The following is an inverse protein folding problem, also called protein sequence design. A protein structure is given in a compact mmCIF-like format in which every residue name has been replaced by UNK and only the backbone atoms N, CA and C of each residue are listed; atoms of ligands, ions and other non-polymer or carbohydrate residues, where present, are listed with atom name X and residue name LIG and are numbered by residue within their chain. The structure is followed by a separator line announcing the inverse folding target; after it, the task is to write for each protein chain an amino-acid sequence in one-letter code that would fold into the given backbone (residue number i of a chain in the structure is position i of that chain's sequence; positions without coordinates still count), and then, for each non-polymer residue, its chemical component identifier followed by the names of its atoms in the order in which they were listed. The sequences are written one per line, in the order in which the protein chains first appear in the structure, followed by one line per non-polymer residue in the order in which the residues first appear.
data_IF_137031408739
#
_entry.id   IF_137031408739
#
_cell.length_a   1.000
_cell.length_b   1.000
_cell.length_c   1.000
_cell.angle_alpha   90.00
_cell.angle_beta   90.00
_cell.angle_gamma   90.00
#
_symmetry.space_group_name_H-M   'P 1'
#
loop_
_entity.id
_entity.type
_entity.pdbx_description
1 polymer ?
#
# COMPACT_ATOMS: atom_id res chain seq x y z
N UNK A 1 -2.07 -44.19 38.03
CA UNK A 1 -1.93 -43.05 36.80
C UNK A 1 -1.99 -41.98 37.56
N UNK A 2 -1.08 -41.50 38.24
CA UNK A 2 -0.69 -39.42 38.72
C UNK A 2 -0.04 -39.31 37.81
N UNK A 3 -0.86 -38.24 36.90
CA UNK A 3 -0.58 -37.41 36.03
C UNK A 3 0.59 -35.84 36.65
N UNK A 4 1.53 -36.07 36.97
CA UNK A 4 2.02 -34.33 37.18
C UNK A 4 1.98 -33.57 36.14
N UNK A 5 1.53 -32.39 36.78
CA UNK A 5 1.32 -31.34 35.62
C UNK A 5 2.27 -29.92 36.86
N UNK A 6 3.68 -29.69 36.51
CA UNK A 6 4.13 -28.74 36.06
C UNK A 6 3.60 -27.03 36.43
N UNK A 7 4.05 -26.66 37.40
CA UNK A 7 4.02 -25.08 37.51
C UNK A 7 5.01 -24.20 36.37
N UNK A 8 4.34 -23.72 35.68
CA UNK A 8 5.52 -22.38 35.46
C UNK A 8 4.92 -21.22 35.63
N UNK A 9 6.03 -20.16 36.59
CA UNK A 9 5.75 -18.84 36.64
C UNK A 9 5.53 -17.94 35.43
N UNK A 10 4.79 -16.88 35.61
CA UNK A 10 4.97 -15.96 36.05
C UNK A 10 5.99 -14.83 35.28
N UNK A 11 5.20 -14.22 34.71
CA UNK A 11 5.82 -12.63 34.09
C UNK A 11 5.01 -11.70 34.00
N UNK A 12 5.18 -10.49 34.71
CA UNK A 12 4.43 -9.20 35.30
C UNK A 12 4.43 -8.24 34.05
N UNK A 13 3.59 -7.99 33.36
CA UNK A 13 3.88 -7.62 32.02
C UNK A 13 2.70 -5.95 31.99
N UNK A 14 2.88 -5.07 32.54
CA UNK A 14 2.29 -3.80 31.89
C UNK A 14 0.85 -3.87 32.05
N UNK A 15 0.05 -3.41 32.13
CA UNK A 15 -1.13 -3.02 31.77
C UNK A 15 -1.62 -2.00 31.06
N UNK A 16 -1.45 -2.27 29.85
CA UNK A 16 -1.66 -1.43 28.13
C UNK A 16 -3.00 -0.80 28.27
N UNK A 17 -3.79 0.25 29.02
CA UNK A 17 -5.35 0.20 29.11
C UNK A 17 -5.62 0.45 27.31
N UNK A 18 -6.26 -0.27 26.50
CA UNK A 18 -7.05 -0.16 25.28
C UNK A 18 -8.13 0.66 25.64
N UNK A 19 -8.19 1.62 25.27
CA UNK A 19 -8.88 2.58 25.19
C UNK A 19 -10.38 2.23 24.90
N UNK A 20 -11.25 1.85 25.57
CA UNK A 20 -12.83 1.49 25.12
C UNK A 20 -13.60 2.55 24.30
N UNK A 21 -13.28 2.34 23.19
CA UNK A 21 -14.39 3.36 22.12
C UNK A 21 -15.71 2.91 22.34
N UNK A 22 -16.33 3.48 23.43
CA UNK A 22 -17.65 3.45 23.34
C UNK A 22 -18.03 4.76 23.19
N UNK A 23 -19.06 4.69 21.92
CA UNK A 23 -20.33 5.75 21.41
C UNK A 23 -19.40 7.11 20.81
N UNK A 24 -18.16 6.71 20.12
CA UNK A 24 -17.75 7.37 19.33
C UNK A 24 -18.42 7.61 17.38
N UNK A 25 -18.14 8.40 16.63
CA UNK A 25 -17.94 8.31 15.15
C UNK A 25 -17.11 7.85 14.94
N UNK A 26 -16.56 6.53 14.30
CA UNK A 26 -15.73 5.90 13.40
C UNK A 26 -15.89 6.47 11.95
N UNK A 27 -14.73 7.02 11.43
CA UNK A 27 -15.11 8.18 10.20
C UNK A 27 -14.13 6.48 9.27
N UNK A 28 -14.78 6.00 7.88
CA UNK A 28 -14.13 4.84 7.30
C UNK A 28 -14.06 5.79 5.74
N UNK A 29 -12.93 5.36 5.00
CA UNK A 29 -12.51 5.36 3.58
C UNK A 29 -12.23 4.40 2.75
N UNK A 30 -12.71 3.98 1.70
CA UNK A 30 -12.67 2.99 0.63
C UNK A 30 -11.65 3.42 -0.58
N UNK A 31 -11.85 2.85 -1.67
CA UNK A 31 -10.70 3.61 -2.53
C UNK A 31 -12.02 4.49 -3.73
N UNK A 32 -13.25 4.87 -3.23
CA UNK A 32 -13.99 6.15 -3.67
C UNK A 32 -13.79 7.07 -3.42
N UNK A 33 -14.55 8.19 -3.75
CA UNK A 33 -14.19 9.67 -3.28
C UNK A 33 -15.10 10.36 -1.56
N UNK A 34 -16.29 9.39 -1.39
CA UNK A 34 -17.14 9.27 -0.33
C UNK A 34 -16.46 8.98 0.74
N UNK A 35 -15.99 9.46 1.87
CA UNK A 35 -16.18 8.96 3.20
C UNK A 35 -17.45 8.15 3.60
N UNK A 36 -17.22 7.69 4.95
CA UNK A 36 -18.52 6.85 5.65
C UNK A 36 -18.32 7.02 7.30
N UNK A 37 -19.57 6.97 7.48
CA UNK A 37 -19.60 7.16 9.33
C UNK A 37 -20.07 5.82 9.50
N UNK A 38 -19.61 5.54 11.06
CA UNK A 38 -20.66 4.39 11.59
C UNK A 38 -20.29 5.29 12.92
N UNK A 39 -21.73 5.03 13.65
CA UNK A 39 -22.19 5.39 14.70
C UNK A 39 -23.00 4.70 15.52
N UNK A 40 -23.38 4.37 16.82
CA UNK A 40 -23.84 3.36 17.57
C UNK A 40 -23.62 2.01 17.21
N UNK A 41 -23.97 1.23 18.32
CA UNK A 41 -23.24 -0.42 18.06
C UNK A 41 -21.72 -0.29 18.48
N UNK A 42 -21.16 -1.28 18.70
CA UNK A 42 -19.81 -1.37 19.37
C UNK A 42 -19.26 -1.56 18.23
N UNK A 43 -18.32 -0.71 17.58
CA UNK A 43 -17.16 -0.72 16.76
C UNK A 43 -15.69 -0.54 17.90
N UNK A 44 -14.76 -1.19 16.71
CA UNK A 44 -13.08 -1.28 17.06
C UNK A 44 -12.40 -0.82 15.82
N UNK A 45 -11.93 0.37 15.69
CA UNK A 45 -11.06 0.48 14.51
C UNK A 45 -9.74 -0.11 14.93
N UNK A 46 -8.84 -0.66 14.44
CA UNK A 46 -7.71 -1.60 14.18
C UNK A 46 -6.68 -0.54 13.34
N UNK A 47 -5.34 0.27 13.82
CA UNK A 47 -4.65 0.74 13.13
C UNK A 47 -4.45 0.31 11.95
N UNK A 48 -4.39 0.57 10.82
CA UNK A 48 -3.93 -0.56 9.62
C UNK A 48 -4.53 -1.47 9.53
N UNK A 49 -5.87 -1.94 9.98
CA UNK A 49 -6.84 -2.84 9.55
C UNK A 49 -8.23 -2.37 9.67
N UNK A 50 -8.98 -3.76 8.94
CA UNK A 50 -10.72 -3.14 8.73
C UNK A 50 -11.07 -2.72 10.27
N UNK A 51 -12.30 -2.28 10.24
CA UNK A 51 -12.94 -1.74 11.57
C UNK A 51 -13.60 -2.84 11.83
N UNK A 52 -13.42 -3.62 13.45
CA UNK A 52 -14.26 -4.49 13.77
C UNK A 52 -16.07 -4.15 14.34
N UNK A 53 -16.37 -4.83 13.38
CA UNK A 53 -18.31 -4.17 14.25
C UNK A 53 -19.05 -5.60 14.60
N UNK A 54 -19.87 -4.88 15.40
CA UNK A 54 -20.39 -5.87 16.47
C UNK A 54 -22.04 -5.04 17.13
N UNK A 55 -23.03 -5.88 16.74
CA UNK A 55 -24.70 -5.41 17.02
C UNK A 55 -25.26 -4.65 16.22
N UNK A 56 -25.91 -3.52 16.25
CA UNK A 56 -26.60 -2.80 15.41
C UNK A 56 -25.83 -1.63 15.19
N UNK A 57 -25.10 -0.94 13.66
CA UNK A 57 -24.41 0.02 13.69
C UNK A 57 -24.84 0.66 12.67
N UNK A 58 -25.08 2.09 12.94
CA UNK A 58 -25.73 2.80 11.87
C UNK A 58 -24.38 3.47 10.67
N UNK A 59 -24.98 3.02 9.48
CA UNK A 59 -24.09 3.46 8.30
C UNK A 59 -24.75 4.68 7.55
N UNK A 60 -23.50 5.91 7.39
CA UNK A 60 -24.19 7.15 6.49
C UNK A 60 -23.08 7.60 5.87
N UNK A 61 -22.91 7.95 4.83
CA UNK A 61 -21.72 8.75 3.96
C UNK A 61 -21.75 10.09 4.42
N UNK A 62 -20.79 10.88 4.36
CA UNK A 62 -20.48 11.77 4.73
C UNK A 62 -20.26 12.93 3.95
N UNK A 63 -20.96 13.06 2.67
CA UNK A 63 -21.50 13.75 2.19
C UNK A 63 -23.25 13.95 1.75
N UNK A 64 -23.89 14.68 1.45
CA UNK A 64 -25.13 15.02 0.96
C UNK A 64 -25.28 14.39 -0.33
N UNK A 65 -26.47 13.87 -0.24
CA UNK A 65 -26.24 13.06 -2.27
C UNK A 65 -27.08 14.32 -2.85
N UNK A 66 -26.75 14.53 -3.85
CA UNK A 66 -27.50 15.12 -5.23
C UNK A 66 -28.55 15.26 -5.50
N UNK A 67 -29.28 16.53 -5.38
CA UNK A 67 -31.08 16.02 -5.95
C UNK A 67 -31.34 15.32 -7.29
N UNK A 68 -31.96 14.29 -6.88
CA UNK A 68 -32.85 13.32 -8.01
C UNK A 68 -31.70 12.21 -8.18
N UNK A 69 -31.24 12.00 -6.73
CA UNK A 69 -29.99 10.51 -6.87
C UNK A 69 -30.20 9.90 -6.00
N UNK A 70 -30.35 8.04 -6.62
CA UNK A 70 -30.43 7.48 -5.53
C UNK A 70 -29.23 6.95 -4.66
N UNK A 71 -29.46 6.68 -3.79
CA UNK A 71 -28.09 6.26 -3.15
C UNK A 71 -28.13 4.78 -2.94
N UNK A 72 -27.95 3.62 -2.68
CA UNK A 72 -27.49 2.00 -2.48
C UNK A 72 -26.54 2.22 -1.42
N UNK A 73 -27.12 1.51 -0.69
CA UNK A 73 -26.22 0.47 0.25
C UNK A 73 -25.89 -1.13 0.27
N UNK A 74 -24.61 -1.19 -0.25
CA UNK A 74 -24.02 -2.63 -0.89
C UNK A 74 -23.57 -3.93 0.06
N UNK A 75 -23.82 -4.47 0.50
CA UNK A 75 -23.48 -5.21 1.33
C UNK A 75 -22.88 -6.60 0.52
N UNK A 76 -21.45 -7.29 0.32
CA UNK A 76 -21.35 -8.29 -0.23
C UNK A 76 -21.46 -8.36 -1.84
N UNK A 77 -22.01 -6.72 -2.70
CA UNK A 77 -22.31 -6.73 -3.88
C UNK A 77 -23.73 -6.74 -3.90
N UNK A 78 -24.05 -7.26 -2.94
CA UNK A 78 -25.93 -7.18 -2.75
C UNK A 78 -26.51 -5.78 -2.45
N UNK A 79 -27.15 -5.06 -2.86
CA UNK A 79 -28.20 -3.76 -2.80
C UNK A 79 -29.07 -4.40 -1.52
N UNK A 80 -28.81 -3.95 -0.30
CA UNK A 80 -29.38 -3.99 0.85
C UNK A 80 -30.14 -2.92 1.54
N UNK A 81 -29.99 -1.73 0.93
CA UNK A 81 -30.92 -1.13 1.17
C UNK A 81 -30.37 0.84 0.18
N UNK A 82 -32.15 1.35 -0.31
CA UNK A 82 -31.89 2.09 -1.18
C UNK A 82 -32.86 3.39 -0.94
N UNK A 83 -32.53 4.30 -1.08
CA UNK A 83 -33.25 5.88 -0.54
C UNK A 83 -33.00 6.74 -1.57
N UNK A 84 -33.60 7.74 -2.12
CA UNK A 84 -33.65 8.94 -2.62
C UNK A 84 -33.27 10.14 -1.86
N UNK A 85 -33.24 9.86 -0.26
CA UNK A 85 -32.80 10.89 0.49
C UNK A 85 -31.57 11.91 0.53
N UNK A 86 -31.65 12.85 0.88
CA UNK A 86 -30.20 13.46 0.53
C UNK A 86 -29.15 13.56 1.20
N UNK A 87 -29.84 12.83 2.93
CA UNK A 87 -28.86 12.38 3.73
C UNK A 87 -29.12 10.82 4.67
N UNK A 88 -28.66 10.01 3.55
CA UNK A 88 -29.70 8.23 3.67
C UNK A 88 -28.33 7.81 4.87
N UNK A 89 -28.93 7.10 5.92
CA UNK A 89 -29.05 6.77 6.91
C UNK A 89 -29.09 4.67 6.44
N UNK A 90 -28.48 3.95 7.41
CA UNK A 90 -28.46 2.36 7.33
C UNK A 90 -28.65 2.13 8.18
N UNK A 91 -29.47 0.99 8.60
CA UNK A 91 -29.05 0.22 10.08
C UNK A 91 -28.67 -0.53 9.52
N UNK A 92 -27.55 -1.00 10.20
CA UNK A 92 -26.69 -2.67 9.63
C UNK A 92 -26.61 -3.40 10.91
N UNK A 93 -27.68 -4.45 10.96
CA UNK A 93 -27.79 -5.47 12.38
C UNK A 93 -26.77 -6.95 11.73
N UNK A 94 -25.61 -6.63 12.13
CA UNK A 94 -24.59 -7.44 11.95
C UNK A 94 -24.37 -8.80 12.08
N UNK A 95 -25.76 -9.13 13.29
CA UNK A 95 -25.95 -10.66 13.49
C UNK A 95 -26.37 -11.27 13.03
N UNK A 96 -26.92 -10.89 11.69
CA UNK A 96 -27.55 -11.49 10.73
C UNK A 96 -26.31 -11.49 9.48
N UNK A 97 -25.06 -11.33 9.97
CA UNK A 97 -23.55 -11.10 8.84
C UNK A 97 -23.22 -12.92 9.39
N UNK A 98 -22.98 -13.38 8.63
CA UNK A 98 -21.21 -14.65 9.26
C UNK A 98 -19.92 -13.67 9.97
N UNK A 99 -19.67 -14.54 10.80
CA UNK A 99 -18.27 -13.82 11.37
C UNK A 99 -17.07 -13.94 10.11
N UNK A 100 -16.75 -12.48 10.08
CA UNK A 100 -15.12 -12.14 9.18
C UNK A 100 -15.43 -11.03 8.42
N UNK A 101 -14.84 -11.47 7.84
CA UNK A 101 -14.30 -9.80 6.48
C UNK A 101 -16.47 -10.05 5.74
N UNK A 102 -15.93 -8.83 5.79
CA UNK A 102 -17.50 -8.12 4.67
C UNK A 102 -17.47 -6.86 3.94
N UNK A 103 -17.75 -6.99 2.79
CA UNK A 103 -17.53 -5.52 2.17
C UNK A 103 -18.43 -4.78 2.48
N UNK A 104 -18.54 -3.39 2.09
CA UNK A 104 -19.40 -2.04 2.37
C UNK A 104 -19.24 -1.40 1.55
N UNK A 105 -20.59 -1.04 0.51
CA UNK A 105 -20.17 0.19 -0.36
C UNK A 105 -21.50 0.67 -0.54
N UNK A 106 -21.08 1.93 -0.48
CA UNK A 106 -22.24 3.30 -0.89
C UNK A 106 -21.99 3.90 -2.41
N UNK A 107 -23.30 3.64 -3.05
CA UNK A 107 -22.99 4.33 -4.55
C UNK A 107 -24.25 5.07 -4.63
N UNK A 108 -24.00 6.30 -5.45
CA UNK A 108 -25.02 7.35 -5.63
C UNK A 108 -24.92 7.44 -6.87
N UNK A 109 -26.52 7.20 -7.65
CA UNK A 109 -26.99 6.97 -9.13
C UNK A 109 -27.98 7.96 -9.44
N UNK A 110 -27.62 8.84 -10.47
CA UNK A 110 -28.57 9.31 -11.36
C UNK A 110 -28.74 8.46 -12.92
N UNK A 111 -29.81 8.28 -12.94
CA UNK A 111 -30.30 7.31 -13.84
C UNK A 111 -29.71 5.78 -13.31
N UNK A 112 -29.12 5.67 -14.84
CA UNK A 112 -27.82 4.27 -15.06
C UNK A 112 -26.91 4.99 -14.53
N UNK A 113 -26.45 5.69 -14.55
CA UNK A 113 -24.95 6.66 -14.24
C UNK A 113 -24.72 6.49 -12.37
N UNK A 114 -23.31 5.62 -11.95
CA UNK A 114 -22.95 5.95 -11.06
C UNK A 114 -21.94 7.46 -11.10
N UNK A 115 -22.54 8.57 -10.01
CA UNK A 115 -22.13 9.31 -9.68
C UNK A 115 -21.24 9.70 -9.00
N UNK A 116 -21.29 8.97 -7.34
CA UNK A 116 -20.49 9.03 -6.51
C UNK A 116 -20.55 7.35 -5.77
N UNK A 117 -18.98 7.30 -5.11
CA UNK A 117 -19.26 6.06 -4.36
C UNK A 117 -18.21 6.06 -3.76
N UNK A 118 -18.30 5.07 -2.21
CA UNK A 118 -17.35 5.11 -1.57
C UNK A 118 -16.01 4.12 -1.41
N UNK A 119 -16.16 3.46 -2.77
CA UNK A 119 -15.51 2.16 -3.09
C UNK A 119 -15.68 0.82 -2.18
N UNK A 120 -15.34 -0.87 -2.24
CA UNK A 120 -15.25 -1.51 -1.37
C UNK A 120 -14.65 -0.80 -0.18
N UNK A 121 -15.24 -1.12 1.13
CA UNK A 121 -14.98 -0.95 2.68
C UNK A 121 -15.17 -2.25 3.31
N UNK A 122 -13.98 -2.68 3.96
CA UNK A 122 -13.39 -4.39 4.49
C UNK A 122 -14.53 -3.76 5.90
N UNK A 123 -15.09 -4.50 6.82
CA UNK A 123 -15.42 -4.49 8.07
C UNK A 123 -14.96 -6.05 8.32
N UNK A 124 -14.71 -6.29 9.95
CA UNK A 124 -14.94 -7.49 10.46
C UNK A 124 -16.01 -7.65 11.39
N UNK A 125 -16.89 -8.58 10.72
CA UNK A 125 -18.25 -9.13 11.56
C UNK A 125 -17.51 -10.09 12.88
N UNK A 126 -17.73 -9.33 13.83
CA UNK A 126 -17.32 -9.90 15.50
C UNK A 126 -18.33 -10.30 16.53
N UNK A 127 -19.35 -11.07 16.00
CA UNK A 127 -20.64 -10.85 16.79
C UNK A 127 -20.80 -12.12 17.76
N UNK A 128 -19.86 -13.01 17.96
CA UNK A 128 -19.33 -14.40 18.95
C UNK A 128 -18.61 -14.06 19.64
N UNK A 129 -17.24 -13.35 19.18
CA UNK A 129 -15.85 -12.70 20.15
C UNK A 129 -16.40 -11.91 21.20
N UNK A 130 -16.29 -12.42 22.46
CA UNK A 130 -16.17 -11.89 23.79
C UNK A 130 -14.53 -10.58 23.39
N UNK A 131 -15.28 -9.37 23.02
CA UNK A 131 -14.28 -8.15 22.83
C UNK A 131 -13.23 -8.31 23.69
N UNK A 132 -13.48 -8.68 24.72
CA UNK A 132 -12.43 -8.81 26.27
C UNK A 132 -11.73 -9.90 25.77
N UNK A 133 -11.23 -10.13 24.93
CA UNK A 133 -10.78 -11.65 24.30
C UNK A 133 -10.17 -11.36 22.93
N UNK A 134 -10.62 -10.62 22.20
CA UNK A 134 -10.21 -10.06 20.56
C UNK A 134 -8.43 -9.93 20.52
N UNK A 135 -8.11 -9.72 22.17
CA UNK A 135 -6.96 -9.03 22.59
C UNK A 135 -5.90 -10.58 22.78
N UNK A 136 -6.31 -11.90 22.57
CA UNK A 136 -5.42 -13.05 23.04
C UNK A 136 -5.92 -13.94 22.46
N UNK A 137 -5.51 -13.95 21.19
CA UNK A 137 -5.12 -14.84 20.20
C UNK A 137 -4.63 -14.48 19.50
N UNK A 138 -3.00 -13.51 19.60
CA UNK A 138 -1.87 -13.76 19.37
C UNK A 138 -1.82 -14.92 18.54
N UNK A 139 -1.41 -15.15 17.64
CA UNK A 139 -0.43 -16.42 16.78
C UNK A 139 0.87 -15.58 17.65
N UNK A 140 1.53 -16.63 18.45
CA UNK A 140 2.72 -16.31 19.39
C UNK A 140 3.33 -15.23 18.33
N UNK A 141 3.40 -13.98 18.79
CA UNK A 141 4.04 -13.25 18.37
C UNK A 141 5.55 -13.37 18.44
N UNK A 142 6.50 -13.51 17.18
CA UNK A 142 7.81 -13.83 17.36
C UNK A 142 7.96 -12.51 18.55
N UNK A 143 8.49 -12.71 19.45
CA UNK A 143 8.16 -11.36 20.61
C UNK A 143 8.60 -9.90 19.73
N UNK A 144 8.07 -9.05 19.69
CA UNK A 144 8.44 -7.48 18.89
C UNK A 144 9.77 -7.91 18.53
N UNK A 145 10.20 -9.12 17.27
CA UNK A 145 11.24 -8.34 16.97
C UNK A 145 10.41 -7.38 16.16
N UNK A 146 11.33 -5.91 16.30
CA UNK A 146 10.69 -5.00 15.57
C UNK A 146 11.31 -5.73 14.16
N UNK A 147 10.31 -6.38 13.34
CA UNK A 147 10.44 -6.41 12.12
C UNK A 147 10.46 -5.18 11.27
N UNK A 148 11.88 -4.51 11.58
CA UNK A 148 12.49 -3.93 9.91
C UNK A 148 12.21 -5.37 9.08
N UNK A 149 11.00 -5.40 8.72
CA UNK A 149 10.84 -6.13 7.23
C UNK A 149 12.07 -4.87 6.64
N UNK A 150 13.09 -5.01 6.38
CA UNK A 150 13.86 -4.52 5.53
C UNK A 150 13.66 -4.42 4.40
N UNK A 151 12.93 -3.16 3.79
CA UNK A 151 12.01 -3.18 2.62
C UNK A 151 12.39 -4.09 1.63
N UNK A 152 12.00 -4.81 0.63
CA UNK A 152 13.19 -5.97 0.45
C UNK A 152 12.86 -5.75 -0.78
N UNK A 153 13.91 -4.61 -1.16
CA UNK A 153 13.68 -3.83 -2.72
C UNK A 153 13.60 -4.85 -4.09
N UNK A 154 13.16 -6.05 -3.76
CA UNK A 154 13.56 -6.90 -4.72
C UNK A 154 12.20 -6.55 -5.91
N UNK A 155 11.34 -6.60 -5.20
CA UNK A 155 9.57 -6.35 -6.15
C UNK A 155 9.33 -5.13 -6.31
N UNK A 156 10.58 -4.09 -6.31
CA UNK A 156 10.24 -2.43 -6.30
C UNK A 156 10.31 -1.99 -7.35
N UNK A 157 10.85 -2.49 -8.67
CA UNK A 157 10.68 -2.14 -9.95
C UNK A 157 9.86 -3.16 -10.43
N UNK A 158 9.12 -2.74 -11.55
CA UNK A 158 8.33 -3.18 -12.43
C UNK A 158 8.64 -2.97 -14.10
N UNK A 159 8.91 -3.95 -14.96
CA UNK A 159 8.80 -3.59 -16.33
C UNK A 159 8.45 -3.56 -16.81
N UNK A 160 7.35 -3.39 -17.93
CA UNK A 160 6.60 -3.60 -18.76
C UNK A 160 4.96 -4.37 -18.10
N UNK A 161 5.19 -4.59 -16.88
CA UNK A 161 3.96 -5.20 -16.19
C UNK A 161 4.56 -6.13 -15.76
N UNK A 162 5.71 -6.52 -15.97
CA UNK A 162 6.53 -8.06 -15.46
C UNK A 162 7.33 -7.46 -14.28
N UNK A 163 7.46 -8.16 -12.87
CA UNK A 163 8.46 -8.10 -11.88
C UNK A 163 10.04 -7.60 -12.07
N UNK A 164 10.67 -6.33 -11.88
CA UNK A 164 12.36 -6.73 -11.91
C UNK A 164 12.69 -7.41 -11.51
N UNK A 165 13.37 -8.91 -12.49
CA UNK A 165 14.37 -9.87 -11.43
C UNK A 165 15.76 -9.31 -11.13
N UNK A 166 15.55 -8.41 -10.48
CA UNK A 166 16.90 -7.34 -10.03
C UNK A 166 18.12 -8.89 -9.40
N UNK A 167 19.04 -8.25 -9.99
CA UNK A 167 20.23 -9.32 -9.69
C UNK A 167 20.64 -8.80 -7.57
N UNK A 168 20.86 -8.09 -7.45
CA UNK A 168 19.82 -7.51 -5.87
C UNK A 168 19.11 -6.16 -6.10
N UNK A 169 18.55 -6.20 -4.51
CA UNK A 169 17.82 -5.47 -3.99
C UNK A 169 17.61 -4.10 -4.41
N UNK A 170 16.99 -3.10 -4.75
CA UNK A 170 17.29 -1.56 -4.79
C UNK A 170 17.54 -1.33 -3.51
N UNK A 171 17.97 0.52 -3.53
CA UNK A 171 18.36 0.75 -2.70
C UNK A 171 17.29 2.26 -2.21
N UNK A 172 16.97 2.72 -1.06
CA UNK A 172 16.44 3.85 -1.09
C UNK A 172 17.28 4.82 -0.29
N UNK A 173 18.10 5.98 -1.29
CA UNK A 173 18.32 6.97 -0.59
C UNK A 173 17.90 8.42 -0.52
N UNK A 174 18.03 9.50 0.12
CA UNK A 174 17.40 10.61 0.21
C UNK A 174 16.02 10.29 -0.54
N UNK A 175 15.13 9.22 -0.10
CA UNK A 175 13.76 9.58 -0.69
C UNK A 175 13.73 8.93 -2.48
N UNK A 176 15.27 8.44 -2.85
CA UNK A 176 14.75 8.06 -4.44
C UNK A 176 15.34 6.50 -4.19
N UNK A 177 14.32 6.02 -5.40
CA UNK A 177 14.81 4.75 -5.55
C UNK A 177 16.15 4.49 -6.15
N UNK A 178 17.03 3.77 -6.03
CA UNK A 178 18.73 3.63 -7.07
C UNK A 178 18.46 1.76 -6.69
N UNK A 179 18.78 1.45 -8.31
CA UNK A 179 19.30 -0.18 -8.41
C UNK A 179 20.24 -0.10 -8.97
N UNK A 180 20.99 -1.16 -8.97
CA UNK A 180 22.34 -1.35 -10.21
C UNK A 180 22.18 -0.89 -11.77
N UNK A 181 22.94 -0.45 -12.28
CA UNK A 181 23.15 0.28 -13.41
C UNK A 181 23.16 -1.03 -14.60
N UNK A 182 23.52 -2.18 -14.22
CA UNK A 182 23.39 -3.35 -14.82
C UNK A 182 22.29 -4.00 -15.17
N UNK A 183 21.20 -4.09 -13.80
CA UNK A 183 19.93 -4.49 -13.78
C UNK A 183 18.90 -3.45 -14.60
N UNK A 184 19.40 -2.38 -14.54
CA UNK A 184 18.06 -1.50 -15.41
C UNK A 184 18.90 -1.07 -17.05
N UNK A 185 19.72 -1.16 -17.39
CA UNK A 185 20.18 -1.30 -18.36
C UNK A 185 19.72 -3.35 -19.39
N UNK A 186 19.84 -3.91 -18.58
CA UNK A 186 19.48 -5.47 -19.15
C UNK A 186 17.92 -5.39 -19.26
N UNK A 187 17.54 -4.81 -17.94
CA UNK A 187 15.95 -4.94 -18.51
C UNK A 187 15.47 -3.62 -19.46
N UNK A 188 16.07 -2.44 -19.47
CA UNK A 188 15.94 -1.42 -20.64
C UNK A 188 15.94 -2.14 -22.42
N UNK A 189 16.92 -3.23 -21.74
CA UNK A 189 17.71 -4.01 -23.39
C UNK A 189 18.71 -2.74 -24.16
N UNK A 190 19.46 -2.51 -22.78
CA UNK A 190 20.65 -1.27 -23.27
C UNK A 190 22.02 -2.26 -23.10
N UNK A 191 23.29 -1.28 -23.25
CA UNK A 191 24.70 -2.02 -23.24
C UNK A 191 25.32 -0.95 -21.96
N UNK A 192 26.35 -1.91 -21.01
CA UNK A 192 27.22 -0.71 -20.24
C UNK A 192 28.83 -1.26 -20.08
N UNK A 193 29.66 -0.28 -20.55
CA UNK A 193 31.06 -0.04 -21.08
C UNK A 193 31.36 0.40 -19.39
N UNK A 194 32.53 -0.57 -18.98
CA UNK A 194 33.29 -0.06 -17.78
C UNK A 194 34.53 0.85 -18.45
N UNK A 195 34.60 2.15 -18.30
CA UNK A 195 36.03 2.57 -19.20
C UNK A 195 36.70 2.55 -18.12
N UNK A 196 38.40 3.17 -18.94
CA UNK A 196 39.45 3.46 -17.92
C UNK A 196 38.96 5.21 -17.91
N UNK A 197 39.77 5.68 -16.86
CA UNK A 197 39.89 4.95 -15.28
C UNK A 197 38.63 4.74 -15.01
N UNK A 198 38.44 2.86 -14.33
CA UNK A 198 37.54 2.36 -13.43
C UNK A 198 36.44 2.75 -12.74
N UNK A 199 36.43 4.15 -12.81
CA UNK A 199 35.20 4.83 -12.13
C UNK A 199 34.32 5.66 -13.49
N UNK A 200 34.74 5.23 -14.50
CA UNK A 200 33.94 5.77 -15.69
C UNK A 200 33.07 5.29 -16.25
N UNK A 201 31.90 4.85 -16.39
CA UNK A 201 30.70 4.07 -16.98
C UNK A 201 29.91 4.59 -17.63
N UNK A 202 29.75 3.89 -19.16
CA UNK A 202 29.05 4.34 -20.27
C UNK A 202 28.13 3.20 -20.28
N UNK A 203 26.35 3.92 -20.29
CA UNK A 203 25.41 3.30 -20.35
C UNK A 203 25.32 3.77 -21.81
N UNK A 204 24.51 2.49 -22.73
CA UNK A 204 23.87 3.01 -24.05
C UNK A 204 23.23 2.45 -24.53
N UNK A 205 21.56 3.12 -25.01
CA UNK A 205 20.85 2.30 -25.40
C UNK A 205 20.18 3.10 -26.24
N UNK A 206 19.35 2.64 -27.64
CA UNK A 206 19.42 3.19 -29.01
C UNK A 206 20.74 4.33 -29.50
N UNK A 207 20.16 6.01 -29.70
CA UNK A 207 21.00 6.27 -30.42
C UNK A 207 21.35 7.53 -28.59
N UNK A 208 21.09 6.73 -27.53
CA UNK A 208 21.21 7.30 -26.46
C UNK A 208 22.64 6.87 -25.43
N UNK A 209 23.25 7.45 -25.58
CA UNK A 209 25.30 7.23 -24.33
C UNK A 209 25.01 8.44 -23.17
N UNK A 210 24.79 7.69 -21.97
CA UNK A 210 25.01 8.39 -20.58
C UNK A 210 26.25 7.89 -19.92
N UNK A 211 26.96 8.88 -19.84
CA UNK A 211 28.46 8.41 -18.92
C UNK A 211 27.64 9.09 -17.59
N UNK A 212 28.34 8.09 -16.69
CA UNK A 212 28.14 7.75 -15.28
C UNK A 212 29.39 7.83 -14.48
N UNK A 213 29.64 8.72 -13.37
CA UNK A 213 30.83 8.65 -12.45
C UNK A 213 30.44 8.40 -10.96
N UNK A 214 30.46 7.46 -10.29
CA UNK A 214 30.07 7.06 -9.13
C UNK A 214 30.43 8.29 -8.16
N UNK A 215 30.20 9.09 -7.21
CA UNK A 215 30.34 9.77 -6.15
C UNK A 215 29.48 11.32 -7.12
N UNK A 216 29.16 11.02 -8.36
CA UNK A 216 29.20 12.27 -8.75
C UNK A 216 27.02 12.23 -8.99
N UNK A 217 26.79 13.46 -8.38
CA UNK A 217 25.20 13.65 -8.92
C UNK A 217 25.24 14.45 -10.48
N UNK A 218 26.20 14.45 -11.12
CA UNK A 218 26.15 14.98 -12.69
C UNK A 218 26.67 13.54 -13.29
N UNK A 219 25.61 13.68 -14.53
CA UNK A 219 26.12 12.44 -15.67
C UNK A 219 26.21 13.03 -16.22
N UNK A 220 26.65 12.95 -18.14
CA UNK A 220 26.44 13.30 -18.88
C UNK A 220 25.80 12.59 -20.26
N UNK A 221 24.31 13.43 -20.80
CA UNK A 221 24.01 12.50 -22.16
C UNK A 221 24.20 13.09 -22.71
N UNK A 222 24.98 12.17 -24.11
CA UNK A 222 25.09 12.84 -25.13
C UNK A 222 26.53 13.77 -25.22
N UNK A 223 27.11 13.95 -24.20
CA UNK A 223 27.94 15.10 -23.89
C UNK A 223 27.19 15.96 -22.79
N UNK A 224 26.57 16.15 -22.51
CA UNK A 224 25.55 16.93 -22.29
C UNK A 224 25.68 16.84 -20.83
N UNK A 225 25.77 17.63 -19.53
CA UNK A 225 25.82 17.80 -18.43
C UNK A 225 24.26 17.65 -17.66
N UNK A 226 23.95 16.76 -17.55
CA UNK A 226 22.73 16.31 -16.57
C UNK A 226 22.78 16.13 -15.09
N UNK A 227 21.20 16.11 -14.57
CA UNK A 227 21.81 16.38 -13.14
C UNK A 227 21.16 15.33 -12.34
N UNK A 228 21.59 14.29 -11.23
CA UNK A 228 20.71 13.56 -10.91
C UNK A 228 20.37 14.17 -9.23
N UNK A 229 19.44 13.86 -9.08
CA UNK A 229 19.22 14.08 -7.40
C UNK A 229 19.87 13.30 -6.56
N UNK A 230 20.67 12.24 -6.37
CA UNK A 230 21.20 11.26 -6.00
C UNK A 230 22.76 10.90 -6.75
N UNK A 231 23.58 10.99 -6.18
CA UNK A 231 24.62 10.91 -6.83
C UNK A 231 25.05 9.19 -7.02
N UNK A 232 25.40 8.87 -8.18
CA UNK A 232 25.19 7.23 -8.39
C UNK A 232 26.67 6.75 -7.54
N UNK A 233 26.18 5.57 -6.92
CA UNK A 233 27.70 5.22 -5.94
C UNK A 233 27.84 3.94 -5.83
N UNK A 234 29.21 3.32 -5.61
CA UNK A 234 29.82 2.00 -5.40
C UNK A 234 29.23 1.56 -4.57
N UNK A 235 28.61 0.16 -4.20
CA UNK A 235 28.91 -0.51 -3.09
C UNK A 235 28.81 -2.27 -3.37
N UNK A 236 30.03 -3.22 -3.35
CA UNK A 236 30.73 -4.06 -3.85
C UNK A 236 30.93 -3.98 -5.11
N UNK A 237 30.67 -4.70 -6.23
CA UNK A 237 31.14 -4.48 -7.30
C UNK A 237 30.30 -4.19 -8.47
N UNK A 238 29.16 -3.28 -7.69
CA UNK A 238 27.99 -2.89 -8.39
C UNK A 238 27.94 -1.29 -8.33
N UNK A 239 27.30 -0.90 -9.41
CA UNK A 239 26.90 0.83 -9.54
C UNK A 239 25.86 0.95 -9.20
N UNK A 240 25.18 1.51 -8.06
CA UNK A 240 24.06 1.96 -7.95
C UNK A 240 23.93 3.01 -8.75
N UNK A 241 22.43 3.58 -9.16
CA UNK A 241 22.04 4.62 -9.97
C UNK A 241 20.45 4.85 -9.65
N UNK A 242 20.01 6.43 -9.54
CA UNK A 242 18.38 6.76 -9.14
C UNK A 242 17.91 5.99 -10.43
N UNK A 243 16.69 5.21 -10.46
CA UNK A 243 16.20 4.84 -11.50
C UNK A 243 15.62 5.98 -12.40
N UNK A 244 14.70 6.58 -11.45
CA UNK A 244 14.04 7.82 -12.20
C UNK A 244 14.80 8.99 -13.44
N UNK A 245 15.72 9.17 -12.58
CA UNK A 245 16.28 10.22 -13.78
C UNK A 245 17.19 9.13 -14.70
N UNK A 246 17.75 7.88 -14.28
CA UNK A 246 18.72 7.32 -15.79
C UNK A 246 17.68 6.83 -16.39
N UNK A 247 16.27 6.56 -16.26
CA UNK A 247 15.55 6.53 -17.06
C UNK A 247 14.85 7.33 -17.91
N UNK A 248 14.45 8.63 -17.33
CA UNK A 248 14.35 9.99 -18.03
C UNK A 248 15.75 10.15 -18.98
N UNK A 249 17.08 10.05 -18.40
CA UNK A 249 18.38 10.60 -19.62
C UNK A 249 17.67 9.49 -21.31
N UNK A 250 16.95 8.32 -20.83
CA UNK A 250 16.99 7.47 -22.39
C UNK A 250 15.41 7.55 -22.37
N UNK A 251 14.84 8.50 -22.36
CA UNK A 251 13.36 9.24 -22.72
C UNK A 251 12.23 7.98 -21.91
N UNK A 252 12.41 7.23 -20.93
CA UNK A 252 11.56 6.59 -20.53
C UNK A 252 10.80 6.91 -19.33
N UNK A 253 9.78 6.71 -18.98
CA UNK A 253 8.66 6.94 -17.81
C UNK A 253 9.18 6.15 -16.74
N UNK A 254 9.00 6.58 -16.13
CA UNK A 254 8.70 5.63 -14.20
C UNK A 254 7.17 6.42 -13.84
N UNK A 255 6.50 5.85 -13.36
CA UNK A 255 5.38 6.24 -12.65
C UNK A 255 5.94 5.42 -10.88
N UNK A 256 5.53 5.76 -10.42
CA UNK A 256 5.44 5.79 -8.49
C UNK A 256 4.05 5.50 -8.06
N UNK A 257 3.45 4.24 -8.27
CA UNK A 257 2.88 3.94 -6.90
C UNK A 257 2.93 3.78 -5.69
N UNK A 258 1.78 4.72 -4.84
CA UNK A 258 2.26 5.32 -3.39
C UNK A 258 1.33 4.44 -2.46
N UNK A 259 0.74 3.21 -3.44
CA UNK A 259 -0.20 2.12 -2.55
C UNK A 259 0.69 0.79 -2.30
N UNK A 260 1.04 0.50 -3.61
CA UNK A 260 1.77 -0.82 -3.67
C UNK A 260 3.62 -0.60 -3.43
N UNK A 261 4.18 0.97 -3.51
CA UNK A 261 5.25 1.03 -2.90
C UNK A 261 6.54 0.60 -4.02
N UNK A 262 5.93 0.71 -5.43
CA UNK A 262 6.65 0.64 -6.33
C UNK A 262 6.54 1.15 -7.54
N UNK A 263 7.70 1.37 -8.01
CA UNK A 263 7.82 1.66 -9.30
C UNK A 263 7.48 1.06 -10.48
N UNK A 264 6.91 1.30 -11.42
CA UNK A 264 6.64 0.96 -12.97
C UNK A 264 7.18 1.86 -13.99
N UNK A 265 8.16 1.01 -14.86
CA UNK A 265 8.86 1.69 -16.16
C UNK A 265 8.16 0.98 -16.96
N UNK A 266 7.56 1.75 -17.83
CA UNK A 266 7.14 1.68 -19.33
C UNK A 266 8.32 2.23 -20.59
N UNK A 267 8.24 1.31 -21.52
CA UNK A 267 8.67 1.23 -22.44
C UNK A 267 8.46 0.65 -23.76
N UNK A 268 8.82 1.13 -24.98
CA UNK A 268 8.51 0.11 -26.07
C UNK A 268 10.20 -0.35 -26.31
N UNK A 269 9.76 -1.68 -26.82
CA UNK A 269 11.12 -2.39 -27.31
C UNK A 269 11.81 -1.65 -28.57
N UNK A 270 12.97 -1.51 -28.86
CA UNK A 270 13.38 -1.18 -30.15
C UNK A 270 13.51 -2.56 -30.88
#
# INVERSE_FOLDING_TARGET
MTMRRTLILGILGTLLLASAAGAGEAVLRGDGAVPLALSGGRHVSVPGGPTAVQGTVTVRPRVESAPGTWTHFIIDGQSQYSTNNPMPTMSLDTTQLAEGPHTLRIDSMEGDQRVATTGDIVLEVANTAVLSQVGQAAPAQPGFIKLHHKKILREIVWFNGREGDLETHGTMRRGHILITLTDLMRHLGGTVEWGPPSNLILASRNDVSVRVVPGSATAYVNGKAARMPVAAFRQGNRTYVPIRAMCGFFGVRVDWDTYTDRAYVTYQMP
#
